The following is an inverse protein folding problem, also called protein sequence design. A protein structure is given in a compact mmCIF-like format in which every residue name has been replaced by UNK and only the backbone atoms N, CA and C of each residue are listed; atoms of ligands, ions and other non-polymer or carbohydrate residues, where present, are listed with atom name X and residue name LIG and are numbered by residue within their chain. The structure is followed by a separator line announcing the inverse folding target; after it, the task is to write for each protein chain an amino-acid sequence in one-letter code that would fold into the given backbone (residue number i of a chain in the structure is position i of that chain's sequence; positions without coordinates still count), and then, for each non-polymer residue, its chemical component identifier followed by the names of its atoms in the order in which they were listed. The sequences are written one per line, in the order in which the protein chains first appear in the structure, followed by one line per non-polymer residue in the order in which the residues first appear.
data_IF_337227518019
#
_entry.id   IF_337227518019
#
_cell.length_a   1.000
_cell.length_b   1.000
_cell.length_c   1.000
_cell.angle_alpha   90.00
_cell.angle_beta   90.00
_cell.angle_gamma   90.00
#
_symmetry.space_group_name_H-M   'P 1'
#
loop_
_entity.id
_entity.type
_entity.pdbx_description
1 polymer ?
#
# COMPACT_ATOMS: atom_id res chain seq x y z
N UNK A 1 -37.89 0.83 -5.81
CA UNK A 1 -37.07 2.45 -5.53
C UNK A 1 -37.26 3.26 -4.05
N UNK A 2 -38.50 2.84 -3.08
CA UNK A 2 -38.76 3.57 -1.77
C UNK A 2 -38.19 2.70 -0.82
N UNK A 3 -38.00 1.12 -1.45
CA UNK A 3 -37.62 0.14 -0.02
C UNK A 3 -36.14 0.33 -0.17
N UNK A 4 -35.07 0.58 -1.31
CA UNK A 4 -33.88 0.26 -1.47
C UNK A 4 -32.96 1.79 -0.54
N UNK A 5 -34.17 2.94 -0.87
CA UNK A 5 -33.71 4.39 -0.20
C UNK A 5 -34.20 4.17 1.90
N UNK A 6 -34.41 3.64 2.01
CA UNK A 6 -34.96 2.91 3.28
C UNK A 6 -33.54 2.42 3.85
N UNK A 7 -33.26 1.48 3.32
CA UNK A 7 -32.15 0.43 3.48
C UNK A 7 -31.17 1.81 3.53
N UNK A 8 -31.18 2.51 2.94
CA UNK A 8 -29.87 3.05 2.26
C UNK A 8 -29.26 4.09 3.42
N UNK A 9 -30.83 4.71 3.76
CA UNK A 9 -30.80 5.91 4.88
C UNK A 9 -30.41 5.50 6.12
N UNK A 10 -31.04 4.28 6.48
CA UNK A 10 -30.37 3.04 7.69
C UNK A 10 -28.95 2.63 7.89
N UNK A 11 -28.76 2.24 6.67
CA UNK A 11 -27.08 1.52 6.57
C UNK A 11 -26.33 3.23 6.37
N UNK A 12 -26.59 4.23 6.07
CA UNK A 12 -25.59 5.47 6.71
C UNK A 12 -25.83 5.88 7.62
N UNK A 13 -26.66 6.13 8.60
CA UNK A 13 -27.41 6.81 9.86
C UNK A 13 -26.18 5.61 10.79
N UNK A 14 -26.79 4.09 11.25
CA UNK A 14 -26.62 3.18 11.62
C UNK A 14 -24.99 2.85 11.78
N UNK A 15 -24.32 2.97 10.19
CA UNK A 15 -23.08 2.68 10.35
C UNK A 15 -22.19 3.44 9.60
N UNK A 16 -22.54 4.57 8.68
CA UNK A 16 -21.40 5.41 7.68
C UNK A 16 -21.37 6.54 8.80
N UNK A 17 -22.11 7.05 9.27
CA UNK A 17 -22.09 8.43 10.00
C UNK A 17 -21.47 8.14 11.36
N UNK A 18 -21.53 6.82 12.18
CA UNK A 18 -21.37 6.33 13.30
C UNK A 18 -19.72 5.93 13.30
N UNK A 19 -18.85 5.88 12.12
CA UNK A 19 -18.02 5.93 11.63
C UNK A 19 -16.89 6.87 11.69
N UNK A 20 -17.80 8.30 11.23
CA UNK A 20 -17.09 9.62 10.93
C UNK A 20 -17.19 10.44 12.46
N UNK A 21 -17.72 9.67 13.71
CA UNK A 21 -17.20 10.27 15.25
C UNK A 21 -15.83 10.20 15.41
N UNK A 22 -15.23 11.58 15.36
CA UNK A 22 -13.71 11.47 15.64
C UNK A 22 -13.39 10.50 16.86
N UNK A 23 -13.94 10.47 17.43
CA UNK A 23 -14.02 9.90 19.43
C UNK A 23 -13.96 8.33 18.80
N UNK A 24 -14.64 7.94 18.76
CA UNK A 24 -15.29 6.87 18.17
C UNK A 24 -13.76 5.95 17.10
N UNK A 25 -13.83 6.38 16.10
CA UNK A 25 -12.73 6.48 15.20
C UNK A 25 -11.28 6.55 15.82
N UNK A 26 -10.81 7.35 16.89
CA UNK A 26 -9.60 7.45 17.54
C UNK A 26 -9.88 6.43 18.78
N UNK A 27 -10.56 5.89 19.07
CA UNK A 27 -11.25 4.71 20.42
C UNK A 27 -10.52 3.53 19.48
N UNK A 28 -11.34 3.06 18.72
CA UNK A 28 -11.37 1.86 17.16
C UNK A 28 -9.62 1.65 17.49
N UNK A 29 -8.91 2.90 16.44
CA UNK A 29 -7.67 3.25 16.21
C UNK A 29 -6.84 2.43 17.08
N UNK A 30 -6.85 3.18 18.70
CA UNK A 30 -6.04 2.66 19.58
C UNK A 30 -6.46 1.02 19.92
N UNK A 31 -7.20 0.81 19.94
CA UNK A 31 -7.78 -0.62 19.98
C UNK A 31 -7.19 -1.83 19.00
N UNK A 32 -7.13 -0.60 17.82
CA UNK A 32 -6.80 -1.78 16.79
C UNK A 32 -5.32 -1.58 16.25
N UNK A 33 -4.72 -0.68 17.00
CA UNK A 33 -3.08 -0.76 16.63
C UNK A 33 -2.42 -1.69 15.44
N UNK A 34 -2.27 -2.87 16.31
CA UNK A 34 -1.57 -3.71 15.54
C UNK A 34 -1.69 -3.86 14.31
N UNK A 35 -2.95 -3.73 13.64
CA UNK A 35 -3.59 -3.66 12.21
C UNK A 35 -3.02 -2.64 11.19
N UNK A 36 -2.66 -1.49 12.05
CA UNK A 36 -1.86 -0.67 11.33
C UNK A 36 -0.90 0.08 11.51
N UNK A 37 0.33 -0.76 10.69
CA UNK A 37 1.86 -0.89 10.65
C UNK A 37 1.96 -0.20 9.60
N UNK A 38 3.27 0.36 9.49
CA UNK A 38 4.09 0.19 8.10
C UNK A 38 4.71 -0.90 8.21
N UNK A 39 5.20 -1.26 6.84
CA UNK A 39 6.26 -2.28 6.54
C UNK A 39 7.57 -1.28 6.36
N UNK A 40 8.86 -2.06 5.94
CA UNK A 40 9.77 -1.37 6.27
C UNK A 40 9.46 -0.61 5.01
N UNK A 41 10.37 1.10 5.14
CA UNK A 41 10.41 2.30 3.87
C UNK A 41 11.54 2.55 3.58
N UNK A 42 11.79 2.79 2.31
CA UNK A 42 12.97 2.88 1.78
C UNK A 42 12.73 4.18 0.87
N UNK A 43 13.73 5.06 1.16
CA UNK A 43 14.00 6.35 -0.07
C UNK A 43 15.48 6.51 -0.96
N UNK A 44 15.54 6.99 -2.26
CA UNK A 44 16.93 6.90 -2.54
C UNK A 44 16.50 6.95 -4.22
N UNK A 45 17.77 6.25 -4.88
CA UNK A 45 17.70 6.50 -6.51
C UNK A 45 18.11 5.07 -6.61
N UNK A 46 17.20 4.78 -8.26
CA UNK A 46 17.84 3.89 -8.71
C UNK A 46 18.13 4.16 -10.31
N UNK A 47 19.57 3.93 -10.42
CA UNK A 47 20.11 4.36 -11.78
C UNK A 47 19.96 2.92 -13.16
N UNK A 48 19.76 3.12 -13.85
CA UNK A 48 19.64 2.22 -15.08
C UNK A 48 20.47 2.72 -15.76
N UNK A 49 21.68 1.99 -16.61
CA UNK A 49 22.39 2.62 -17.72
C UNK A 49 23.03 1.80 -18.04
N UNK A 50 23.14 1.75 -19.52
CA UNK A 50 23.20 0.82 -20.89
C UNK A 50 24.93 0.42 -20.56
N UNK A 51 25.81 1.13 -20.43
CA UNK A 51 27.27 1.34 -20.31
C UNK A 51 27.64 0.69 -18.94
N UNK A 52 28.49 -1.00 -18.53
CA UNK A 52 29.13 -1.09 -17.20
C UNK A 52 30.06 -0.43 -17.07
N UNK A 53 30.91 0.08 -17.37
CA UNK A 53 31.77 1.35 -16.94
C UNK A 53 31.22 2.47 -16.68
N UNK A 54 30.02 3.01 -16.52
CA UNK A 54 29.45 4.24 -16.16
C UNK A 54 28.56 3.54 -15.14
N UNK A 55 28.37 2.52 -14.97
CA UNK A 55 27.69 1.71 -13.95
C UNK A 55 28.78 1.68 -12.31
N UNK A 56 29.89 1.22 -12.94
CA UNK A 56 30.84 1.02 -12.07
C UNK A 56 31.51 2.52 -11.45
N UNK A 57 31.21 3.67 -11.95
CA UNK A 57 31.29 4.59 -11.75
C UNK A 57 30.70 5.67 -11.08
N UNK A 58 29.33 5.10 -11.44
CA UNK A 58 28.56 5.45 -10.44
C UNK A 58 28.71 5.09 -8.91
N UNK A 59 28.80 3.79 -8.83
CA UNK A 59 29.06 2.79 -7.20
C UNK A 59 30.11 3.73 -6.95
N UNK A 60 31.01 3.80 -7.69
CA UNK A 60 32.60 4.14 -7.35
C UNK A 60 32.17 5.73 -6.38
N UNK A 61 31.06 6.91 -7.39
CA UNK A 61 31.23 8.10 -6.52
C UNK A 61 29.93 8.19 -5.74
N UNK A 62 29.29 7.37 -5.86
CA UNK A 62 28.13 7.30 -4.70
C UNK A 62 29.00 6.11 -3.37
N UNK A 63 29.64 5.51 -3.23
CA UNK A 63 30.38 5.02 -2.37
C UNK A 63 31.44 5.73 -1.60
N UNK A 64 31.53 6.98 -2.44
CA UNK A 64 32.73 8.05 -1.88
C UNK A 64 31.36 9.58 -1.43
N UNK A 65 30.30 8.94 -0.99
CA UNK A 65 29.53 10.10 -0.51
C UNK A 65 28.70 10.94 -1.63
N UNK A 66 29.14 10.95 -2.68
CA UNK A 66 28.96 11.97 -3.68
C UNK A 66 27.25 12.00 -3.88
N UNK A 67 26.33 13.17 -3.78
CA UNK A 67 24.60 13.22 -3.92
C UNK A 67 24.52 12.41 -5.04
N UNK A 68 23.10 12.14 -5.44
CA UNK A 68 22.97 11.01 -6.68
C UNK A 68 22.58 11.88 -7.79
N UNK A 69 22.33 13.59 -7.39
CA UNK A 69 21.77 14.07 -7.98
C UNK A 69 23.59 14.71 -8.59
N UNK A 70 24.52 15.13 -8.20
CA UNK A 70 25.82 15.17 -8.72
C UNK A 70 26.24 14.30 -9.44
N UNK A 71 26.15 12.69 -8.92
CA UNK A 71 26.45 11.79 -9.98
C UNK A 71 25.83 11.67 -11.16
N UNK A 72 24.67 11.99 -10.87
CA UNK A 72 23.45 11.97 -12.32
C UNK A 72 23.96 12.87 -13.52
N UNK A 73 24.47 14.16 -13.29
CA UNK A 73 25.03 15.29 -13.80
C UNK A 73 26.31 14.96 -14.49
N UNK A 74 27.49 14.00 -14.02
CA UNK A 74 28.76 13.73 -14.33
C UNK A 74 27.91 12.14 -15.18
N UNK A 75 27.12 11.90 -15.31
CA UNK A 75 27.06 10.77 -16.04
C UNK A 75 26.52 11.19 -17.15
N UNK A 76 25.34 11.49 -17.38
CA UNK A 76 24.77 12.37 -18.32
C UNK A 76 26.02 12.89 -19.23
N UNK A 77 26.72 14.38 -18.85
CA UNK A 77 27.83 14.85 -19.40
C UNK A 77 28.82 14.01 -20.59
N UNK A 78 29.13 12.64 -19.80
CA UNK A 78 29.64 12.04 -20.96
C UNK A 78 28.80 11.18 -21.65
N UNK A 79 27.59 10.55 -21.34
CA UNK A 79 26.54 10.25 -22.20
C UNK A 79 25.14 10.42 -21.43
N UNK A 80 24.68 11.06 -22.46
CA UNK A 80 22.81 11.35 -21.80
C UNK A 80 22.04 10.80 -22.00
N UNK A 81 21.89 9.86 -22.73
CA UNK A 81 21.09 9.00 -22.92
C UNK A 81 21.50 7.61 -22.66
N UNK A 82 22.90 7.46 -22.30
CA UNK A 82 23.35 5.97 -21.45
C UNK A 82 22.57 5.83 -19.77
N UNK A 83 22.01 6.64 -19.38
CA UNK A 83 21.78 6.98 -17.91
C UNK A 83 20.47 7.53 -17.49
N UNK A 84 19.63 7.31 -16.76
CA UNK A 84 18.24 7.13 -16.34
C UNK A 84 17.95 7.10 -14.90
N UNK A 85 17.33 8.03 -14.27
CA UNK A 85 17.40 8.18 -12.73
C UNK A 85 16.07 7.79 -12.13
N UNK A 86 15.67 7.18 -11.27
CA UNK A 86 14.30 7.19 -10.99
C UNK A 86 14.10 7.25 -9.21
N UNK A 87 13.74 7.84 -8.48
CA UNK A 87 13.72 8.84 -7.23
C UNK A 87 12.57 8.03 -6.54
N UNK A 88 12.50 7.12 -5.33
CA UNK A 88 11.80 6.70 -4.40
C UNK A 88 11.73 7.87 -3.27
N UNK A 89 10.48 8.09 -2.47
CA UNK A 89 10.17 8.74 -0.99
C UNK A 89 9.59 7.37 -0.29
N UNK A 90 9.69 7.09 0.55
CA UNK A 90 9.12 6.46 1.19
C UNK A 90 8.47 5.29 1.01
N UNK A 91 9.00 4.38 -0.19
CA UNK A 91 8.90 3.56 -0.77
C UNK A 91 8.61 2.12 0.41
N UNK A 92 7.93 1.48 0.64
CA UNK A 92 7.09 0.45 1.69
C UNK A 92 7.37 -0.78 0.65
N UNK A 93 8.02 -1.79 1.57
CA UNK A 93 8.07 -3.16 1.48
C UNK A 93 6.60 -3.83 1.38
N UNK A 94 6.43 -4.90 0.49
CA UNK A 94 5.27 -5.95 0.58
C UNK A 94 4.26 -4.99 0.09
N UNK A 95 3.95 -3.54 -0.20
CA UNK A 95 3.27 -3.11 -1.24
C UNK A 95 3.28 -3.47 -2.60
N UNK A 96 2.10 -3.93 -3.28
CA UNK A 96 2.03 -3.92 -4.39
C UNK A 96 2.10 -2.50 -5.55
N UNK A 97 3.94 -2.63 -5.90
CA UNK A 97 4.47 -1.63 -6.72
C UNK A 97 3.94 -1.65 -8.00
N UNK A 98 2.98 -1.25 -8.80
CA UNK A 98 3.19 -1.63 -10.55
C UNK A 98 4.18 -1.12 -10.82
N UNK A 99 5.27 -0.21 -10.82
CA UNK A 99 6.69 -0.35 -11.50
C UNK A 99 7.53 -0.87 -11.15
N UNK A 100 7.93 -1.85 -11.96
CA UNK A 100 8.89 -3.00 -11.68
C UNK A 100 10.45 -2.47 -11.72
N UNK A 101 10.83 -1.23 -11.89
CA UNK A 101 11.80 -0.36 -11.08
C UNK A 101 11.71 -0.35 -9.83
N UNK A 102 10.60 -0.02 -9.20
CA UNK A 102 10.19 0.62 -7.94
C UNK A 102 10.50 -1.08 -6.74
N UNK A 103 10.11 -1.88 -7.51
CA UNK A 103 10.13 -3.48 -7.29
C UNK A 103 12.23 -3.77 -6.85
N UNK A 104 12.56 -3.47 -8.24
CA UNK A 104 14.17 -3.59 -8.21
C UNK A 104 14.77 -2.75 -6.74
N UNK A 105 14.73 -1.48 -6.84
CA UNK A 105 15.21 -0.86 -5.75
C UNK A 105 14.61 -1.38 -4.36
N UNK A 106 13.44 -1.70 -4.55
CA UNK A 106 13.15 -2.11 -2.99
C UNK A 106 14.13 -3.38 -2.78
N UNK A 107 14.57 -4.18 -3.66
CA UNK A 107 15.20 -5.79 -3.00
C UNK A 107 16.45 -5.52 -2.99
N UNK A 108 16.66 -4.35 -3.44
CA UNK A 108 18.13 -3.77 -3.24
C UNK A 108 18.52 -3.22 -1.90
N UNK A 109 17.32 -2.29 -2.01
CA UNK A 109 17.75 -1.17 -0.33
C UNK A 109 17.37 -2.16 0.68
N UNK A 110 16.47 -3.59 0.71
CA UNK A 110 16.25 -4.28 1.88
C UNK A 110 17.50 -5.15 2.18
N UNK A 111 18.63 -5.13 1.93
CA UNK A 111 19.90 -5.74 1.73
C UNK A 111 21.04 -4.72 2.96
N UNK A 112 20.34 -3.31 3.07
CA UNK A 112 20.69 -2.89 4.17
C UNK A 112 21.90 -2.16 3.57
N UNK A 113 22.73 -2.30 2.52
CA UNK A 113 23.37 -1.33 1.86
C UNK A 113 22.91 -0.08 1.52
N UNK A 114 23.85 1.00 1.63
CA UNK A 114 23.65 2.23 1.19
C UNK A 114 23.78 2.56 -0.64
N UNK A 115 25.05 1.87 -0.82
CA UNK A 115 24.65 1.50 -2.23
C UNK A 115 25.47 0.06 -3.05
N UNK A 116 24.03 -0.75 -3.86
CA UNK A 116 23.94 -2.24 -4.19
C UNK A 116 24.16 -1.69 -5.48
N UNK A 117 25.07 -2.43 -6.14
CA UNK A 117 25.62 -2.45 -7.69
C UNK A 117 26.81 -2.67 -7.74
N UNK A 118 27.32 -2.58 -9.63
CA UNK A 118 26.67 -2.89 -10.60
C UNK A 118 26.09 -4.04 -10.65
N UNK A 119 24.80 -4.19 -11.05
CA UNK A 119 24.14 -5.47 -11.39
C UNK A 119 23.57 -5.72 -13.05
N UNK A 120 23.81 -6.69 -13.50
CA UNK A 120 23.01 -6.45 -15.04
C UNK A 120 21.61 -6.91 -14.84
N UNK A 121 20.97 -6.20 -15.46
CA UNK A 121 19.62 -5.78 -15.72
C UNK A 121 19.01 -6.34 -17.16
N UNK A 122 18.67 -6.92 -17.64
CA UNK A 122 18.36 -7.11 -19.68
C UNK A 122 19.90 -6.63 -20.13
N UNK A 123 19.69 -6.36 -20.69
CA UNK A 123 20.53 -5.31 -21.80
C UNK A 123 21.06 -4.43 -20.76
N UNK A 124 20.95 -3.70 -19.81
CA UNK A 124 21.55 -2.49 -19.07
C UNK A 124 22.26 -3.04 -17.59
N UNK A 125 22.65 -2.13 -16.91
CA UNK A 125 23.15 -2.06 -15.49
C UNK A 125 22.14 -1.13 -14.29
N UNK A 126 22.18 -1.65 -13.48
CA UNK A 126 21.31 -1.08 -12.29
C UNK A 126 22.67 -0.83 -11.32
N UNK A 127 22.16 0.28 -10.27
CA UNK A 127 23.10 0.66 -9.21
C UNK A 127 22.05 1.45 -8.33
N UNK A 128 21.50 0.69 -7.15
CA UNK A 128 20.76 1.80 -6.03
C UNK A 128 21.73 2.17 -4.78
N UNK A 129 21.14 3.59 -4.95
CA UNK A 129 21.23 4.38 -4.04
C UNK A 129 20.16 4.32 -2.67
N UNK A 130 20.52 3.79 -1.75
CA UNK A 130 19.38 4.15 -0.02
C UNK A 130 20.16 5.59 0.04
N UNK A 131 19.22 6.35 -0.03
CA UNK A 131 19.30 7.47 1.40
C UNK A 131 19.02 7.32 2.63
N UNK A 132 17.44 6.82 2.44
CA UNK A 132 17.10 7.27 4.13
C UNK A 132 16.93 5.34 4.29
N UNK A 133 16.57 4.83 5.42
CA UNK A 133 15.58 3.89 5.97
C UNK A 133 14.71 4.05 7.20
N UNK A 134 13.89 3.38 6.71
CA UNK A 134 13.33 3.69 8.05
C UNK A 134 12.11 2.47 8.08
N UNK A 135 12.59 1.56 9.41
CA UNK A 135 11.66 0.47 10.39
C UNK A 135 10.17 0.45 10.36
N UNK A 136 9.74 -0.99 9.92
CA UNK A 136 8.21 -0.93 10.56
C UNK A 136 8.18 -0.26 11.83
N UNK A 137 6.77 0.43 11.64
CA UNK A 137 6.76 0.62 12.95
C UNK A 137 4.64 1.26 12.90
N UNK A 138 4.20 1.71 13.96
CA UNK A 138 3.05 2.20 14.33
C UNK A 138 2.71 3.09 13.06
N UNK A 139 1.20 3.48 11.82
CA UNK A 139 1.26 4.50 11.25
C UNK A 139 0.40 5.21 12.14
N UNK A 140 0.65 6.70 12.12
CA UNK A 140 -0.43 7.92 12.58
C UNK A 140 -1.90 7.83 11.99
N UNK A 141 -2.92 8.40 12.66
CA UNK A 141 -4.09 7.65 12.66
C UNK A 141 -4.78 9.05 10.88
N UNK A 142 -4.10 9.81 11.29
CA UNK A 142 -3.84 10.36 9.53
C UNK A 142 -3.46 9.77 8.66
N UNK A 143 -2.02 9.31 8.64
CA UNK A 143 -2.09 8.14 7.32
C UNK A 143 -2.97 6.53 7.37
N UNK A 144 -3.47 6.60 8.17
CA UNK A 144 -4.12 5.48 7.89
C UNK A 144 -5.90 5.64 7.83
N UNK A 145 -6.22 6.61 7.96
CA UNK A 145 -7.70 7.20 8.64
C UNK A 145 -8.59 6.73 7.90
N UNK A 146 -8.74 6.51 6.38
CA UNK A 146 -9.90 6.27 5.24
C UNK A 146 -10.12 4.38 5.77
N UNK A 147 -8.58 3.91 5.75
CA UNK A 147 -8.70 2.60 5.86
C UNK A 147 -9.27 1.66 7.29
N UNK A 148 -9.18 3.01 8.82
CA UNK A 148 -9.71 2.54 9.83
C UNK A 148 -11.02 3.17 9.98
N UNK A 149 -11.43 4.14 8.77
CA UNK A 149 -12.85 4.33 8.75
C UNK A 149 -13.69 3.17 8.03
N UNK A 150 -13.12 2.36 7.19
CA UNK A 150 -13.76 1.46 6.40
C UNK A 150 -13.61 0.32 7.31
N UNK A 151 -12.55 -0.05 8.33
CA UNK A 151 -12.74 -1.37 9.23
C UNK A 151 -13.91 -0.90 10.70
N UNK A 152 -14.41 0.38 10.76
CA UNK A 152 -15.31 0.27 11.72
C UNK A 152 -16.37 0.25 11.30
N UNK A 153 -16.44 0.56 9.79
CA UNK A 153 -17.76 0.59 9.35
C UNK A 153 -18.09 -0.95 9.36
N UNK A 154 -17.08 -1.70 8.56
CA UNK A 154 -16.94 -3.47 8.29
C UNK A 154 -17.70 -4.19 10.00
N UNK A 155 -16.68 -3.34 11.06
CA UNK A 155 -17.41 -4.32 12.36
C UNK A 155 -18.50 -3.54 12.99
N UNK A 156 -18.80 -2.15 12.51
CA UNK A 156 -19.98 -1.82 12.92
C UNK A 156 -21.29 -2.49 12.19
N UNK A 157 -21.37 -2.88 11.02
CA UNK A 157 -22.28 -3.64 10.08
C UNK A 157 -22.60 -5.10 10.60
N UNK A 158 -21.40 -5.53 11.21
CA UNK A 158 -21.66 -6.99 11.58
C UNK A 158 -22.42 -6.60 13.10
N UNK A 159 -21.86 -5.44 13.77
CA UNK A 159 -22.65 -5.79 14.97
C UNK A 159 -24.11 -5.30 15.03
N UNK A 160 -24.58 -4.29 14.05
CA UNK A 160 -25.77 -3.68 13.67
C UNK A 160 -27.09 -5.19 13.12
N UNK A 161 -26.26 -6.02 12.13
CA UNK A 161 -27.00 -6.72 11.49
C UNK A 161 -27.24 -8.20 12.08
N UNK A 162 -26.14 -8.40 13.28
CA UNK A 162 -26.44 -9.23 14.36
C UNK A 162 -27.51 -8.62 15.80
N UNK A 163 -27.65 -7.51 16.23
CA UNK A 163 -28.93 -6.74 16.79
C UNK A 163 -30.40 -6.75 16.18
N UNK A 164 -30.02 -6.45 14.83
CA UNK A 164 -31.44 -6.77 13.75
C UNK A 164 -32.06 -8.54 13.88
N UNK A 165 -31.24 -9.20 13.42
CA UNK A 165 -31.41 -10.69 13.33
C UNK A 165 -32.10 -10.73 14.88
N UNK A 166 -31.46 -10.47 16.15
CA UNK A 166 -31.87 -10.96 17.21
C UNK A 166 -33.52 -10.09 17.58
N UNK A 167 -33.55 -8.66 17.21
CA UNK A 167 -35.35 -8.26 17.32
C UNK A 167 -35.72 -8.42 16.34
N UNK A 168 -35.32 -9.07 15.35
CA UNK A 168 -36.15 -9.56 14.04
C UNK A 168 -36.06 -10.91 13.98
N UNK A 169 -36.62 -12.02 14.68
CA UNK A 169 -36.19 -13.32 14.28
C UNK A 169 -37.52 -13.81 13.16
N UNK A 170 -36.44 -14.10 11.79
CA UNK A 170 -37.08 -14.74 10.56
C UNK A 170 -37.04 -16.16 10.71
N UNK A 171 -38.15 -16.25 10.96
CA UNK A 171 -38.80 -17.83 10.59
C UNK A 171 -39.05 -17.93 9.17
N UNK A 172 -37.71 -19.05 8.69
CA UNK A 172 -37.59 -19.22 7.36
C UNK A 172 -38.95 -20.76 7.24
N UNK A 173 -39.68 -20.91 6.37
CA UNK A 173 -40.50 -21.94 5.58
C UNK A 173 -39.38 -22.93 4.86
N UNK A 174 -38.34 -23.61 5.59
CA UNK A 174 -37.36 -24.56 4.44
C UNK A 174 -38.19 -25.32 3.37
N UNK A 175 -39.30 -25.94 3.73
CA UNK A 175 -39.66 -26.58 3.25
C UNK A 175 -40.52 -25.65 1.74
N UNK A 176 -40.71 -24.43 1.91
CA UNK A 176 -41.39 -23.89 0.37
C UNK A 176 -39.85 -23.14 -0.30
N UNK A 177 -38.82 -23.35 0.88
CA UNK A 177 -37.29 -22.27 0.03
C UNK A 177 -36.58 -23.85 -0.36
N UNK A 178 -36.31 -24.84 -0.14
CA UNK A 178 -36.58 -25.60 -0.91
C UNK A 178 -37.08 -26.42 -2.63
N UNK A 179 -38.05 -25.92 -2.22
CA UNK A 179 -38.87 -25.92 -3.83
C UNK A 179 -38.84 -24.77 -4.83
N UNK A 180 -38.44 -23.59 -4.06
CA UNK A 180 -38.52 -22.46 -5.16
C UNK A 180 -36.67 -22.75 -5.75
N UNK A 181 -35.56 -23.07 -4.74
CA UNK A 181 -34.43 -23.77 -5.21
C UNK A 181 -34.25 -24.79 -6.67
N UNK A 182 -35.53 -25.53 -6.44
CA UNK A 182 -35.53 -26.99 -7.07
C UNK A 182 -36.24 -26.15 -8.40
N UNK A 183 -37.00 -25.47 -8.17
CA UNK A 183 -37.64 -25.08 -9.53
C UNK A 183 -37.32 -23.67 -10.28
N UNK A 184 -36.06 -23.89 -10.13
CA UNK A 184 -35.02 -22.95 -11.44
C UNK A 184 -35.59 -21.76 -11.56
N UNK A 185 -35.77 -21.06 -10.15
CA UNK A 185 -36.34 -19.61 -10.44
C UNK A 185 -35.23 -18.19 -9.93
N UNK A 186 -34.00 -18.25 -10.48
CA UNK A 186 -33.63 -17.38 -10.19
C UNK A 186 -32.19 -17.19 -11.31
N UNK A 187 -32.73 -16.76 -12.50
CA UNK A 187 -32.04 -16.09 -13.37
C UNK A 187 -31.81 -14.34 -13.56
#
# INVERSE_FOLDING_TARGET
YREGILVFDLMREEVWDYAMDSSRLQAFFNENQANYQWADRYSGTLFTLDKEGMAKQAVKMLKQGTPTEKVMRVLQAKDALAVVSDDYENLEVGQSTSSEKAAIFLSYAALGDSVTGPIQHGKGWVVAATVTSQPAGPKALDECKGKVVSDLQASREIDWLSSLGQDFPVSVNESTWKKLLASGGLD
#
